data_IF_423754799872
#
_entry.id   IF_423754799872
#
_cell.length_a   1.000
_cell.length_b   1.000
_cell.length_c   1.000
_cell.angle_alpha   90.00
_cell.angle_beta   90.00
_cell.angle_gamma   90.00
#
_symmetry.space_group_name_H-M   'P 1'
#
loop_
_entity.id
_entity.type
_entity.pdbx_description
1 polymer ?
#
# COMPACT_ATOMS: atom_id res chain seq x y z
N UNK A 1 -3.20 15.26 -10.93
CA UNK A 1 -1.82 15.37 -10.59
C UNK A 1 -1.35 15.18 -8.99
N UNK A 2 -0.23 14.28 -8.95
CA UNK A 2 0.50 14.76 -7.49
C UNK A 2 1.68 15.68 -7.99
N UNK A 3 1.63 16.34 -8.87
CA UNK A 3 2.71 17.02 -9.08
C UNK A 3 3.53 18.41 -8.15
N UNK A 4 3.17 18.08 -6.89
CA UNK A 4 4.12 18.57 -5.61
C UNK A 4 4.71 17.98 -4.65
N UNK A 5 4.55 16.58 -4.70
CA UNK A 5 5.25 15.96 -3.71
C UNK A 5 6.75 15.51 -3.95
N UNK A 6 7.38 15.94 -4.66
CA UNK A 6 8.82 15.50 -5.56
C UNK A 6 9.46 14.29 -5.14
N UNK A 7 8.46 12.94 -5.28
CA UNK A 7 8.86 11.81 -5.65
C UNK A 7 7.52 10.78 -6.75
N UNK A 8 7.82 9.81 -7.21
CA UNK A 8 7.38 9.36 -8.73
C UNK A 8 6.01 8.73 -8.00
N UNK A 9 4.36 8.60 -8.68
CA UNK A 9 3.50 8.02 -8.16
C UNK A 9 3.47 6.22 -8.28
N UNK A 10 2.25 5.98 -8.25
CA UNK A 10 1.99 4.85 -8.41
C UNK A 10 2.11 4.32 -9.94
N UNK A 11 3.10 3.27 -10.32
CA UNK A 11 3.15 2.10 -11.74
C UNK A 11 1.73 2.36 -12.07
N UNK A 12 1.49 2.44 -13.82
CA UNK A 12 0.26 2.66 -14.60
C UNK A 12 1.32 2.13 -16.13
N UNK A 13 0.75 0.45 -16.14
CA UNK A 13 1.18 0.01 -16.99
C UNK A 13 0.59 0.70 -18.67
N UNK A 14 1.21 0.53 -19.55
CA UNK A 14 0.55 0.93 -20.63
C UNK A 14 -0.09 -0.07 -21.30
N UNK A 15 -1.28 -0.31 -21.23
CA UNK A 15 -2.49 -0.60 -22.16
C UNK A 15 -2.29 -1.84 -23.53
N UNK A 16 -2.05 -2.78 -23.83
CA UNK A 16 -1.94 -3.19 -25.47
C UNK A 16 -3.28 -2.45 -26.12
N UNK A 17 -3.14 -1.28 -27.07
CA UNK A 17 -4.04 -1.61 -28.07
C UNK A 17 -4.19 -2.60 -29.10
N UNK A 18 -5.48 -2.64 -29.17
CA UNK A 18 -6.17 -4.03 -30.05
C UNK A 18 -7.82 -4.37 -29.44
N UNK A 19 -8.12 -5.44 -30.49
CA UNK A 19 -9.31 -6.37 -29.74
C UNK A 19 -9.23 -7.81 -29.26
N UNK A 20 -9.15 -7.76 -27.94
CA UNK A 20 -8.95 -9.33 -27.64
C UNK A 20 -10.06 -9.96 -27.46
N UNK A 21 -9.77 -11.48 -27.31
CA UNK A 21 -10.71 -12.17 -27.24
C UNK A 21 -11.19 -12.64 -26.21
N UNK A 22 -9.92 -12.99 -25.27
CA UNK A 22 -10.43 -12.78 -23.64
C UNK A 22 -8.87 -11.42 -23.09
N UNK A 23 -9.77 -11.29 -21.75
CA UNK A 23 -9.13 -10.40 -21.21
C UNK A 23 -9.04 -10.86 -19.73
N UNK A 24 -8.16 -10.59 -19.08
CA UNK A 24 -8.57 -10.57 -17.15
C UNK A 24 -7.79 -9.31 -16.71
N UNK A 25 -8.00 -9.15 -15.53
CA UNK A 25 -7.28 -7.80 -14.84
C UNK A 25 -7.14 -8.69 -13.65
N UNK A 26 -5.63 -8.28 -12.80
CA UNK A 26 -4.81 -8.54 -11.46
C UNK A 26 -5.40 -7.40 -11.19
N UNK A 27 -5.92 -6.99 -9.83
CA UNK A 27 -6.14 -5.86 -8.77
C UNK A 27 -5.01 -6.13 -7.23
N UNK A 28 -4.52 -5.71 -7.12
CA UNK A 28 -3.79 -5.73 -5.67
C UNK A 28 -4.69 -5.36 -4.68
N UNK A 29 -5.91 -6.09 -3.94
CA UNK A 29 -6.48 -5.07 -3.15
C UNK A 29 -5.82 -4.38 -1.90
N UNK A 30 -5.97 -3.26 -1.81
CA UNK A 30 -5.40 -2.23 -0.64
C UNK A 30 -4.08 -2.29 -0.81
N UNK A 31 -3.01 -2.29 -2.15
CA UNK A 31 -2.03 -2.03 -2.15
C UNK A 31 -1.10 -1.33 -1.04
N UNK A 32 -1.70 0.32 -1.11
CA UNK A 32 -0.51 0.71 -0.34
C UNK A 32 -1.00 0.95 1.47
N UNK A 33 -2.06 0.56 1.75
CA UNK A 33 -2.17 -0.01 3.28
C UNK A 33 -1.52 -1.36 3.46
N UNK A 34 -1.36 -2.23 2.35
CA UNK A 34 -0.79 -3.49 2.54
C UNK A 34 0.69 -3.35 2.63
N UNK A 35 1.53 -2.09 1.79
CA UNK A 35 3.18 -1.73 1.62
C UNK A 35 2.96 -0.85 3.37
N UNK A 36 1.98 -0.34 3.99
CA UNK A 36 2.16 0.03 4.86
C UNK A 36 2.19 -1.26 6.38
N UNK A 37 1.21 -1.72 6.59
CA UNK A 37 1.37 -3.06 7.27
C UNK A 37 2.45 -3.90 7.44
N UNK A 38 2.86 -4.49 5.88
CA UNK A 38 3.54 -5.53 6.00
C UNK A 38 5.23 -4.85 5.91
N UNK A 39 5.71 -3.47 5.32
CA UNK A 39 7.08 -2.97 5.84
C UNK A 39 7.00 -2.38 7.20
N UNK A 40 6.12 -2.55 8.17
CA UNK A 40 6.20 -1.32 9.26
C UNK A 40 6.28 0.21 8.96
N UNK A 41 5.97 0.37 7.93
CA UNK A 41 6.32 2.01 7.25
C UNK A 41 5.48 3.22 8.15
N UNK A 42 6.28 3.64 9.65
CA UNK A 42 5.86 4.76 10.15
C UNK A 42 6.77 5.62 10.73
N UNK A 43 6.42 7.33 11.26
CA UNK A 43 7.56 7.59 11.18
C UNK A 43 7.87 7.29 12.87
N UNK A 44 7.54 7.00 13.32
CA UNK A 44 7.67 6.02 14.69
C UNK A 44 8.77 5.00 14.80
N UNK A 45 8.51 4.13 13.72
CA UNK A 45 9.07 3.08 13.34
C UNK A 45 11.00 3.70 12.21
N UNK A 46 10.96 4.36 11.59
CA UNK A 46 11.98 4.98 10.88
C UNK A 46 12.82 5.04 11.58
N UNK A 47 14.25 5.11 11.07
CA UNK A 47 15.82 4.86 11.68
C UNK A 47 16.00 6.30 10.54
N UNK A 48 16.38 7.49 11.13
CA UNK A 48 16.65 9.12 10.43
C UNK A 48 17.94 8.77 9.72
N UNK A 49 19.08 8.31 10.78
CA UNK A 49 20.68 7.94 10.82
C UNK A 49 21.28 6.76 10.69
N UNK A 50 20.84 5.56 9.94
CA UNK A 50 21.13 4.50 10.46
C UNK A 50 22.53 4.14 10.25
N UNK A 51 23.48 5.04 9.33
CA UNK A 51 24.67 4.36 9.07
C UNK A 51 25.70 5.29 10.19
N UNK A 52 25.28 6.26 11.23
CA UNK A 52 26.16 6.58 12.23
C UNK A 52 25.52 5.93 13.70
N UNK A 53 24.45 5.09 13.81
CA UNK A 53 23.77 4.33 14.63
C UNK A 53 23.87 2.85 14.97
N UNK A 54 23.92 3.02 13.67
CA UNK A 54 24.26 1.20 13.76
C UNK A 54 25.18 0.41 12.16
N UNK A 55 26.41 0.77 13.15
CA UNK A 55 27.70 0.46 12.13
C UNK A 55 28.04 -0.95 12.02
N UNK A 56 27.66 -1.67 13.23
CA UNK A 56 27.50 -3.19 13.32
C UNK A 56 26.52 -3.72 12.88
N UNK A 57 25.60 -3.24 12.43
CA UNK A 57 24.37 -3.85 12.64
C UNK A 57 23.18 -3.56 12.90
N UNK A 58 21.71 -4.18 12.70
CA UNK A 58 21.07 -4.08 13.43
C UNK A 58 20.40 -4.42 14.79
N UNK A 59 20.39 -4.61 15.55
CA UNK A 59 20.25 -5.50 17.09
C UNK A 59 18.43 -6.23 17.20
N UNK A 60 18.10 -5.96 16.41
CA UNK A 60 16.47 -5.98 16.22
C UNK A 60 16.19 -6.03 14.66
N UNK A 61 14.98 -6.72 14.66
CA UNK A 61 14.41 -6.64 12.73
C UNK A 61 14.04 -5.69 11.98
N UNK A 62 14.62 -5.52 11.16
CA UNK A 62 13.89 -4.40 10.16
C UNK A 62 13.78 -4.31 9.07
N UNK A 63 12.89 -3.37 8.44
CA UNK A 63 12.34 -3.31 7.09
C UNK A 63 13.43 -2.29 6.60
N UNK A 64 13.90 -2.78 5.11
CA UNK A 64 14.94 -1.87 4.42
C UNK A 64 14.03 -2.20 3.16
N UNK A 65 13.61 -0.38 3.02
CA UNK A 65 13.07 -0.16 1.55
C UNK A 65 13.81 -0.07 0.28
N UNK A 66 13.40 -0.23 -1.50
CA UNK A 66 14.50 -0.68 -1.95
C UNK A 66 15.16 1.32 -1.80
N UNK A 67 14.36 2.18 -1.91
CA UNK A 67 15.38 3.25 -1.52
C UNK A 67 16.38 3.40 -0.12
N UNK A 68 16.96 2.40 0.37
CA UNK A 68 18.04 2.24 1.62
C UNK A 68 17.01 2.53 2.96
N UNK A 69 16.30 3.44 3.06
CA UNK A 69 15.72 3.78 3.82
C UNK A 69 15.00 2.24 5.13
N UNK A 70 15.77 2.64 6.08
CA UNK A 70 15.14 1.91 7.53
C UNK A 70 14.21 1.89 8.17
N UNK A 71 13.55 0.92 8.27
CA UNK A 71 11.87 0.63 9.75
C UNK A 71 12.33 -0.68 10.81
N UNK A 72 11.92 0.13 11.68
CA UNK A 72 12.28 -1.18 13.05
C UNK A 72 11.02 -1.60 12.98
N UNK A 73 10.95 -2.96 13.05
CA UNK A 73 9.94 -4.57 13.40
C UNK A 73 10.36 -4.65 14.52
N UNK A 74 10.50 -4.51 15.93
CA UNK A 74 10.64 -4.96 17.14
C UNK A 74 9.57 -4.47 18.01
N UNK A 75 8.57 -3.40 17.71
CA UNK A 75 7.56 -3.07 17.57
C UNK A 75 6.32 -2.42 16.33
N UNK A 76 5.25 -2.45 16.96
CA UNK A 76 4.37 -1.87 15.65
C UNK A 76 4.08 -0.50 15.51
N UNK A 77 4.21 0.03 14.41
CA UNK A 77 4.23 1.45 14.46
C UNK A 77 2.34 1.98 14.40
N UNK A 78 2.54 3.07 14.73
CA UNK A 78 1.22 4.13 14.72
C UNK A 78 0.00 3.33 13.86
N UNK A 79 0.11 3.92 12.54
CA UNK A 79 -0.48 3.57 11.23
C UNK A 79 -0.57 2.42 10.99
N UNK A 80 0.77 1.05 10.85
CA UNK A 80 0.45 -0.42 10.61
C UNK A 80 -0.46 -0.54 11.54
N UNK A 81 -0.51 -0.14 12.61
CA UNK A 81 -1.51 -0.66 14.02
C UNK A 81 -3.00 0.02 13.42
N UNK A 82 -3.60 1.17 13.45
CA UNK A 82 -4.85 1.17 12.47
C UNK A 82 -5.15 0.62 11.68
N UNK A 83 -4.57 1.02 10.38
CA UNK A 83 -4.71 -0.03 9.37
C UNK A 83 -4.73 -1.57 9.25
N UNK A 84 -4.34 -1.94 9.85
CA UNK A 84 -3.98 -3.86 10.41
C UNK A 84 -5.82 -3.67 10.71
N UNK A 85 -6.48 -2.92 11.94
CA UNK A 85 -7.58 -2.91 12.81
C UNK A 85 -8.63 -2.68 11.62
N UNK A 86 -8.57 -1.92 10.58
CA UNK A 86 -9.76 -1.41 10.18
C UNK A 86 -10.10 -2.33 8.79
N UNK A 87 -8.75 -3.15 8.37
CA UNK A 87 -8.65 -4.17 7.74
C UNK A 87 -9.16 -5.36 7.90
N UNK A 88 -9.01 -5.75 9.22
CA UNK A 88 -9.50 -6.92 9.69
C UNK A 88 -10.80 -6.79 10.36
N UNK A 89 -11.53 -5.39 10.51
CA UNK A 89 -13.16 -5.01 11.00
C UNK A 89 -13.91 -4.54 9.23
N UNK A 90 -13.17 -4.78 8.31
CA UNK A 90 -13.87 -4.80 6.92
C UNK A 90 -13.53 -6.55 6.23
N UNK A 91 -12.62 -7.02 6.87
CA UNK A 91 -12.59 -8.46 6.28
C UNK A 91 -13.97 -9.41 7.31
N UNK A 92 -13.58 -8.63 8.82
CA UNK A 92 -15.41 -9.30 9.11
C UNK A 92 -16.58 -9.24 8.97
N UNK A 93 -16.68 -7.89 8.13
CA UNK A 93 -17.79 -7.54 7.90
C UNK A 93 -17.94 -7.92 6.15
N UNK A 94 -17.13 -8.23 5.29
CA UNK A 94 -17.29 -8.81 4.42
C UNK A 94 -17.49 -10.48 4.79
N UNK A 95 -17.13 -11.30 5.32
CA UNK A 95 -17.38 -12.19 5.71
C UNK A 95 -18.93 -12.43 6.03
N UNK A 96 -19.45 -11.65 7.15
CA UNK A 96 -20.98 -11.12 7.37
C UNK A 96 -21.85 -11.21 6.16
N UNK A 97 -21.28 -10.63 5.29
CA UNK A 97 -22.25 -10.31 4.05
C UNK A 97 -22.29 -11.46 3.37
N UNK A 98 -21.33 -12.69 3.48
CA UNK A 98 -21.63 -13.69 2.59
C UNK A 98 -22.91 -14.61 2.61
N UNK A 99 -23.24 -14.29 4.17
CA UNK A 99 -24.75 -15.34 4.82
C UNK A 99 -25.54 -14.31 5.06
N UNK A 100 -25.30 -13.16 5.07
CA UNK A 100 -26.65 -12.02 4.56
C UNK A 100 -27.73 -11.97 4.14
N UNK A 101 -29.10 -12.55 4.30
CA UNK A 101 -29.98 -12.65 3.16
C UNK A 101 -31.12 -11.22 3.42
N UNK A 102 -31.01 -10.46 4.46
CA UNK A 102 -31.83 -9.48 4.36
C UNK A 102 -31.30 -8.01 3.86
N UNK A 103 -31.90 -7.81 2.55
CA UNK A 103 -31.83 -6.65 1.77
C UNK A 103 -30.78 -5.69 2.22
N UNK A 104 -31.96 -4.91 3.28
CA UNK A 104 -31.38 -3.91 4.02
C UNK A 104 -30.33 -3.62 4.53
N UNK A 105 -30.01 -5.13 5.68
CA UNK A 105 -28.97 -5.38 6.85
C UNK A 105 -27.31 -5.29 5.54
N UNK A 106 -27.55 -6.13 4.39
CA UNK A 106 -26.38 -6.44 3.26
C UNK A 106 -25.92 -5.15 2.89
N UNK A 107 -26.78 -4.08 2.57
CA UNK A 107 -27.01 -2.33 2.39
C UNK A 107 -26.31 -2.21 2.62
N UNK A 108 -26.49 -1.93 4.76
CA UNK A 108 -25.70 -1.00 5.54
C UNK A 108 -23.79 -1.79 5.72
N UNK A 109 -23.89 -2.98 5.52
CA UNK A 109 -22.41 -3.40 5.45
C UNK A 109 -21.83 -3.38 4.36
N UNK A 110 -22.28 -3.38 3.53
CA UNK A 110 -22.01 -2.72 1.66
C UNK A 110 -21.37 -1.35 2.01
N UNK A 111 -22.25 -0.64 2.66
CA UNK A 111 -22.14 0.78 3.13
C UNK A 111 -20.30 1.05 3.81
N UNK A 112 -21.02 0.00 4.96
CA UNK A 112 -19.71 0.03 6.27
C UNK A 112 -18.44 -0.40 5.62
N UNK A 113 -18.30 -1.55 4.92
CA UNK A 113 -16.90 -1.59 4.58
C UNK A 113 -16.43 -0.90 3.18
N UNK A 114 -16.97 -0.39 2.42
CA UNK A 114 -16.90 0.65 1.54
C UNK A 114 -16.10 1.87 2.44
N UNK A 115 -16.66 2.84 3.31
CA UNK A 115 -16.62 3.03 4.15
C UNK A 115 -14.95 2.96 4.72
N UNK A 116 -14.78 1.98 5.11
CA UNK A 116 -13.41 1.03 5.74
C UNK A 116 -12.39 1.40 4.61
N UNK A 117 -12.62 1.03 3.59
CA UNK A 117 -11.75 1.04 2.01
C UNK A 117 -11.32 2.36 1.92
N UNK A 118 -12.15 3.12 1.62
CA UNK A 118 -12.04 4.99 1.83
C UNK A 118 -11.11 5.32 2.61
N UNK A 119 -11.50 4.85 4.12
CA UNK A 119 -10.77 5.40 5.13
C UNK A 119 -9.45 4.82 4.55
N UNK A 120 -9.10 3.76 4.47
CA UNK A 120 -7.74 3.01 4.71
C UNK A 120 -7.04 3.49 3.11
N UNK A 121 -7.46 3.72 2.10
CA UNK A 121 -6.65 5.01 0.82
C UNK A 121 -6.35 5.96 1.51
N UNK A 122 -7.01 6.83 1.91
CA UNK A 122 -6.62 8.24 2.21
C UNK A 122 -6.00 8.59 3.28
N UNK A 123 -5.05 7.80 3.96
CA UNK A 123 -3.97 7.74 4.93
C UNK A 123 -3.21 7.55 4.05
N UNK A 124 -2.25 6.81 2.79
CA UNK A 124 -1.41 7.29 1.94
C UNK A 124 -1.31 8.52 1.62
N UNK A 125 -2.48 9.20 1.22
CA UNK A 125 -1.97 11.08 0.95
C UNK A 125 -1.93 11.57 2.06
N UNK A 126 -2.89 11.57 3.25
CA UNK A 126 -1.81 11.77 4.95
C UNK A 126 -0.38 11.91 4.90
N UNK A 127 -0.03 10.56 4.95
CA UNK A 127 1.46 10.69 4.94
C UNK A 127 2.26 10.69 4.11
N UNK A 128 1.96 11.07 2.90
CA UNK A 128 3.01 11.72 1.46
C UNK A 128 2.29 12.91 1.49
N UNK A 129 1.56 13.43 1.81
CA UNK A 129 1.01 15.07 1.82
C UNK A 129 2.23 15.87 2.42
N UNK A 130 3.64 15.83 2.42
CA UNK A 130 4.47 16.79 2.95
C UNK A 130 4.38 18.20 2.47
N UNK A 131 3.05 18.37 2.24
CA UNK A 131 3.19 20.19 1.40
C UNK A 131 3.08 21.17 2.48
N UNK A 132 3.58 21.58 3.12
CA UNK A 132 3.45 23.06 3.69
C UNK A 132 2.79 23.48 3.41
N UNK A 133 1.21 23.67 4.48
CA UNK A 133 0.41 24.38 3.79
C UNK A 133 0.95 26.17 3.72
N UNK A 134 -0.10 26.72 3.31
CA UNK A 134 0.34 28.13 2.53
C UNK A 134 0.92 28.64 3.74
N UNK A 135 0.66 28.31 5.02
CA UNK A 135 1.20 28.99 6.55
C UNK A 135 2.50 27.91 6.94
N UNK A 136 3.25 27.40 6.08
CA UNK A 136 4.53 26.88 6.42
C UNK A 136 4.33 25.57 7.24
N UNK A 137 3.21 25.27 8.46
CA UNK A 137 3.05 24.49 9.11
C UNK A 137 2.57 22.58 8.27
N UNK A 138 3.54 22.04 8.86
CA UNK A 138 3.09 20.69 8.27
C UNK A 138 1.26 20.48 8.68
N UNK A 139 0.89 20.24 8.27
CA UNK A 139 -0.53 19.88 7.93
C UNK A 139 -0.55 18.36 9.14
N UNK A 140 -0.36 17.53 9.18
CA UNK A 140 -0.44 16.51 9.85
C UNK A 140 1.01 15.91 10.31
N UNK A 141 0.65 15.80 11.94
CA UNK A 141 2.34 15.11 12.72
C UNK A 141 2.70 14.03 12.54
N UNK A 142 2.07 13.03 11.70
CA UNK A 142 2.23 11.60 10.83
C UNK A 142 2.96 11.86 9.85
N UNK A 143 2.74 13.10 8.96
CA UNK A 143 3.38 13.01 7.67
C UNK A 143 4.47 13.28 7.52
N UNK A 144 5.17 12.16 6.70
CA UNK A 144 6.28 12.33 6.10
C UNK A 144 6.39 12.20 4.74
N UNK A 145 7.30 13.00 3.62
CA UNK A 145 7.15 12.56 2.27
C UNK A 145 7.66 11.03 1.80
N UNK A 146 8.87 10.96 2.61
CA UNK A 146 10.09 9.89 2.68
C UNK A 146 9.38 8.87 3.17
N UNK A 147 8.13 8.29 3.47
CA UNK A 147 7.17 7.47 4.13
C UNK A 147 6.52 7.37 2.85
N UNK A 148 5.88 8.24 2.04
CA UNK A 148 4.89 8.46 1.08
C UNK A 148 5.46 8.20 -0.18
N UNK A 149 6.71 8.30 -0.15
CA UNK A 149 8.06 7.55 -1.93
C UNK A 149 8.32 5.96 -1.64
N UNK A 150 8.70 6.00 -0.44
CA UNK A 150 8.84 4.57 0.30
C UNK A 150 7.18 3.35 -0.35
N UNK A 151 6.24 3.60 0.33
CA UNK A 151 5.18 3.09 -0.02
C UNK A 151 5.09 3.04 -1.72
N UNK A 152 5.03 4.01 -2.35
CA UNK A 152 5.26 3.98 -3.80
C UNK A 152 6.25 3.33 -4.53
N UNK A 153 6.89 2.91 -4.37
CA UNK A 153 8.49 2.72 -4.70
C UNK A 153 8.30 1.07 -4.27
N UNK A 154 7.52 0.64 -3.31
CA UNK A 154 7.40 -0.90 -2.80
C UNK A 154 6.46 -1.33 -3.77
N UNK A 155 5.03 -0.67 -3.54
CA UNK A 155 4.13 -0.91 -4.73
C UNK A 155 4.45 -0.69 -6.11
N UNK A 156 4.94 -0.42 -6.75
CA UNK A 156 5.65 -0.14 -8.05
C UNK A 156 6.41 -1.59 -8.25
N UNK A 157 7.57 -1.77 -7.37
CA UNK A 157 8.35 -2.98 -7.36
C UNK A 157 7.56 -4.39 -7.77
N UNK A 158 6.10 -4.95 -6.50
CA UNK A 158 5.61 -5.34 -6.43
C UNK A 158 4.31 -6.01 -7.61
N UNK A 159 4.04 -4.32 -8.42
CA UNK A 159 3.43 -4.55 -9.63
C UNK A 159 4.08 -4.77 -10.97
N UNK A 160 5.14 -4.54 -10.84
CA UNK A 160 6.83 -4.60 -12.15
C UNK A 160 6.59 -6.29 -11.87
N UNK A 161 6.50 -6.78 -10.76
CA UNK A 161 6.81 -8.10 -10.33
C UNK A 161 6.05 -8.92 -10.71
N UNK A 162 4.51 -8.62 -10.42
CA UNK A 162 3.55 -9.48 -11.07
C UNK A 162 3.42 -9.42 -12.19
N UNK A 163 3.57 -8.39 -13.15
CA UNK A 163 3.17 -8.10 -14.33
C UNK A 163 4.55 -9.19 -14.94
N UNK A 164 5.53 -9.43 -14.52
CA UNK A 164 6.44 -10.36 -15.08
C UNK A 164 6.40 -11.62 -14.49
N UNK A 165 5.73 -11.90 -13.91
CA UNK A 165 5.20 -13.37 -13.39
C UNK A 165 4.09 -13.71 -14.35
N UNK A 166 2.82 -12.81 -14.20
CA UNK A 166 1.81 -13.43 -15.25
C UNK A 166 2.19 -13.36 -16.76
N UNK A 167 3.04 -12.55 -17.14
CA UNK A 167 3.84 -12.65 -18.80
C UNK A 167 4.52 -14.06 -18.94
N UNK A 168 4.88 -14.45 -18.35
CA UNK A 168 5.99 -15.87 -18.45
C UNK A 168 4.75 -16.46 -18.15
N UNK A 169 3.67 -16.87 -17.39
CA UNK A 169 3.03 -17.80 -16.81
C UNK A 169 1.95 -18.04 -18.52
N UNK A 170 1.46 -16.92 -18.90
CA UNK A 170 1.06 -16.20 -19.96
C UNK A 170 1.91 -17.36 -20.94
N UNK A 171 2.72 -17.22 -21.25
CA UNK A 171 3.87 -17.48 -22.39
C UNK A 171 3.85 -19.07 -22.15
N UNK A 172 3.75 -19.90 -21.09
CA UNK A 172 3.47 -21.15 -20.75
C UNK A 172 2.33 -21.85 -21.17
N UNK A 173 1.11 -21.04 -20.98
CA UNK A 173 0.14 -21.66 -21.66
C UNK A 173 -0.24 -21.52 -22.62
N UNK A 174 0.22 -20.76 -23.65
CA UNK A 174 0.40 -20.79 -25.19
C UNK A 174 0.98 -21.83 -25.61
N UNK A 175 2.34 -21.77 -25.13
CA UNK A 175 3.35 -23.01 -25.53
C UNK A 175 3.01 -24.53 -25.25
N UNK A 176 2.38 -24.71 -24.36
CA UNK A 176 1.47 -26.07 -24.03
C UNK A 176 0.27 -26.46 -24.62
N UNK A 177 0.11 -26.05 -25.93
CA UNK A 177 -0.91 -26.30 -26.95
C UNK A 177 -2.33 -25.87 -26.00
N UNK A 178 -2.49 -25.38 -24.67
CA UNK A 178 -4.13 -25.91 -24.66
C UNK A 178 -4.79 -24.61 -25.19
#
# INVERSE_FOLDING_TARGET
>A
GLEGLGFEGGFVAEAPTGVFRWAFEVDNSMEYPACIISGNLDVSTRIRNPETQYQDGYPFPVTITPSGRVYRRDFEGIMPRILRQLATNRDRIRGEMKTETDPEKWGLMNRQQRVLKENMNSWYGVLGSGGTSKTGSRPFRLSDPAIGADITEIARNHNAWNKKHIERTTLYLTDSGV
#
